data_IF_342964806524
#
_entry.id   IF_342964806524
#
_cell.length_a   1.000
_cell.length_b   1.000
_cell.length_c   1.000
_cell.angle_alpha   90.00
_cell.angle_beta   90.00
_cell.angle_gamma   90.00
#
_symmetry.space_group_name_H-M   'P 1'
#
loop_
_entity.id
_entity.type
_entity.pdbx_description
1 polymer ?
#
# COMPACT_ATOMS: atom_id res chain seq x y z
N UNK A 1 -24.34 37.04 1.49
CA UNK A 1 -24.37 37.26 0.26
C UNK A 1 -22.91 36.51 -0.19
N UNK A 2 -22.14 36.61 -0.37
CA UNK A 2 -20.87 35.66 -1.23
C UNK A 2 -20.21 34.51 -0.32
N UNK A 3 -20.56 34.20 0.82
CA UNK A 3 -20.16 33.12 1.71
C UNK A 3 -21.89 31.92 1.04
N UNK A 4 -23.28 32.76 0.78
CA UNK A 4 -24.34 31.52 0.48
C UNK A 4 -23.98 31.49 -0.80
N UNK A 5 -23.45 31.92 -2.14
CA UNK A 5 -22.97 31.88 -3.38
C UNK A 5 -22.02 30.61 -3.24
N UNK A 6 -21.10 30.63 -2.21
CA UNK A 6 -20.07 29.78 -2.55
C UNK A 6 -20.29 27.99 -1.80
N UNK A 7 -21.20 28.48 -1.05
CA UNK A 7 -21.19 27.24 0.03
C UNK A 7 -23.06 26.44 -0.88
N UNK A 8 -23.38 27.02 -1.69
CA UNK A 8 -24.65 26.72 -2.62
C UNK A 8 -23.98 26.09 -3.62
N UNK A 9 -22.90 27.12 -4.12
CA UNK A 9 -22.29 26.42 -5.80
C UNK A 9 -21.47 24.84 -5.03
N UNK A 10 -20.47 24.80 -4.23
CA UNK A 10 -20.47 23.81 -3.95
C UNK A 10 -21.23 22.52 -3.19
N UNK A 11 -22.11 22.79 -2.79
CA UNK A 11 -23.17 21.70 -1.99
C UNK A 11 -24.19 21.42 -3.69
N UNK A 12 -23.89 22.03 -4.60
CA UNK A 12 -25.30 21.84 -5.58
C UNK A 12 -24.25 21.25 -6.82
N UNK A 13 -22.96 21.74 -6.98
CA UNK A 13 -22.10 20.97 -8.00
C UNK A 13 -21.63 19.79 -7.85
N UNK A 14 -21.97 18.93 -6.21
CA UNK A 14 -20.28 17.86 -6.51
C UNK A 14 -21.85 17.35 -5.89
N UNK A 15 -21.15 15.46 -5.82
CA UNK A 15 -21.67 14.42 -5.60
C UNK A 15 -20.83 13.51 -5.04
N UNK A 16 -20.83 12.74 -4.15
CA UNK A 16 -21.52 13.22 -2.99
C UNK A 16 -21.65 14.67 -2.35
N UNK A 17 -22.55 15.47 -2.19
CA UNK A 17 -22.52 16.44 -1.43
C UNK A 17 -21.71 16.48 -0.34
N UNK A 18 -20.82 18.09 -0.27
CA UNK A 18 -20.03 18.59 0.29
C UNK A 18 -20.46 19.98 0.98
N UNK A 19 -20.37 19.73 2.86
CA UNK A 19 -20.61 20.63 3.35
C UNK A 19 -19.42 21.43 3.44
N UNK A 20 -18.96 22.23 3.00
CA UNK A 20 -18.37 23.19 3.44
C UNK A 20 -18.17 24.36 4.75
N UNK A 21 -17.30 24.10 5.71
CA UNK A 21 -17.20 25.25 6.44
C UNK A 21 -16.40 26.45 6.05
N UNK A 22 -17.38 27.72 5.77
CA UNK A 22 -16.76 29.22 4.39
C UNK A 22 -16.53 29.82 5.97
N UNK A 23 -15.99 30.58 5.91
CA UNK A 23 -15.46 31.66 7.37
C UNK A 23 -15.00 32.83 6.60
N UNK A 24 -15.09 33.79 7.04
CA UNK A 24 -14.52 35.48 6.57
C UNK A 24 -13.26 35.58 7.57
N UNK A 25 -11.72 35.55 7.29
CA UNK A 25 -10.50 36.36 8.10
C UNK A 25 -9.94 37.27 7.29
N UNK A 26 -9.34 38.02 8.43
CA UNK A 26 -8.71 39.38 8.27
C UNK A 26 -7.45 39.23 7.97
N UNK A 27 -6.42 38.75 7.19
CA UNK A 27 -4.90 38.67 7.06
C UNK A 27 -4.36 40.13 6.15
N UNK A 28 -3.25 40.95 6.64
CA UNK A 28 -2.79 41.95 6.42
C UNK A 28 -3.89 42.83 5.71
N UNK A 29 -4.69 43.44 6.78
CA UNK A 29 -5.77 44.35 6.67
C UNK A 29 -6.94 44.20 5.21
N UNK A 30 -6.87 42.71 4.51
CA UNK A 30 -7.44 41.97 3.63
C UNK A 30 -8.55 40.98 3.96
N UNK A 31 -10.17 41.56 3.97
CA UNK A 31 -10.51 40.46 4.15
C UNK A 31 -10.50 39.12 2.88
N UNK A 32 -10.33 38.13 3.61
CA UNK A 32 -10.08 37.03 2.77
C UNK A 32 -11.27 35.67 3.55
N UNK A 33 -11.54 34.82 1.97
CA UNK A 33 -12.92 34.11 2.18
C UNK A 33 -11.86 32.43 2.43
N UNK A 34 -12.45 31.87 3.96
CA UNK A 34 -11.50 31.24 3.89
C UNK A 34 -12.56 29.71 3.83
N UNK A 35 -12.35 28.59 3.14
CA UNK A 35 -13.20 27.80 2.16
C UNK A 35 -12.51 26.20 3.05
N UNK A 36 -12.79 25.44 4.08
CA UNK A 36 -12.23 24.86 4.69
C UNK A 36 -13.13 23.08 4.13
N UNK A 37 -12.71 22.32 4.24
CA UNK A 37 -13.63 20.97 3.19
C UNK A 37 -12.79 20.15 4.18
N UNK A 38 -13.86 19.10 5.10
CA UNK A 38 -12.98 18.28 6.02
C UNK A 38 -12.90 16.91 4.82
N UNK A 39 -12.09 15.81 5.12
CA UNK A 39 -12.28 14.20 4.66
C UNK A 39 -13.52 13.44 5.09
N UNK A 40 -14.27 13.35 3.89
CA UNK A 40 -15.27 12.21 4.17
C UNK A 40 -15.43 11.19 3.55
N UNK A 41 -15.97 10.02 4.37
CA UNK A 41 -16.05 8.43 4.27
C UNK A 41 -16.26 8.37 2.74
N UNK A 42 -17.61 8.70 2.60
CA UNK A 42 -18.05 8.76 1.26
C UNK A 42 -17.68 9.12 -0.31
N UNK A 43 -16.16 8.79 -0.40
CA UNK A 43 -15.79 8.82 -1.86
C UNK A 43 -16.28 7.72 -3.14
N UNK A 44 -16.25 7.92 -4.23
CA UNK A 44 -15.08 9.48 -4.63
C UNK A 44 -16.32 10.15 -4.44
N UNK A 45 -16.15 11.80 -4.48
CA UNK A 45 -16.68 13.28 -4.53
C UNK A 45 -16.28 13.59 -6.09
N UNK A 46 -17.09 14.18 -6.77
CA UNK A 46 -16.79 14.44 -8.38
C UNK A 46 -18.20 15.60 -8.14
N UNK A 47 -18.01 16.01 -9.65
CA UNK A 47 -18.70 17.05 -10.24
C UNK A 47 -20.01 16.65 -10.78
N UNK A 48 -21.06 16.88 -10.44
CA UNK A 48 -22.22 16.23 -10.70
C UNK A 48 -22.77 16.29 -12.26
N UNK A 49 -22.46 17.54 -12.58
CA UNK A 49 -22.44 17.74 -14.30
C UNK A 49 -21.49 16.26 -14.97
N UNK A 50 -20.74 16.14 -14.35
CA UNK A 50 -19.80 15.56 -15.40
C UNK A 50 -19.49 13.97 -15.10
N UNK A 51 -20.82 13.83 -13.86
CA UNK A 51 -20.29 12.21 -13.69
C UNK A 51 -19.15 11.64 -13.36
N UNK A 52 -19.70 10.95 -12.19
CA UNK A 52 -18.45 9.72 -11.56
C UNK A 52 -17.23 9.71 -12.43
N UNK A 53 -16.92 9.31 -13.67
CA UNK A 53 -15.65 9.17 -14.50
C UNK A 53 -15.08 10.29 -14.77
N UNK A 54 -15.65 11.31 -15.51
CA UNK A 54 -15.25 12.73 -15.97
C UNK A 54 -15.07 13.24 -15.08
N UNK A 55 -15.90 13.69 -13.79
CA UNK A 55 -16.36 14.65 -13.04
C UNK A 55 -15.40 14.73 -11.13
N UNK A 56 -14.59 13.09 -11.77
CA UNK A 56 -13.24 13.17 -10.11
C UNK A 56 -12.45 13.63 -10.53
N UNK A 57 -11.58 13.95 -9.74
CA UNK A 57 -10.43 14.58 -10.09
C UNK A 57 -9.55 14.22 -8.67
N UNK A 58 -7.86 14.58 -8.84
CA UNK A 58 -7.52 13.62 -7.56
C UNK A 58 -6.12 14.33 -7.75
N UNK A 59 -5.36 15.07 -6.64
CA UNK A 59 -3.89 15.34 -7.00
C UNK A 59 -2.95 14.95 -6.83
N UNK A 60 -1.97 14.99 -7.67
CA UNK A 60 -0.82 13.55 -7.97
C UNK A 60 0.07 15.05 -8.20
N UNK A 61 1.55 14.62 -7.31
CA UNK A 61 2.55 15.69 -7.44
C UNK A 61 2.57 16.80 -7.52
N UNK A 62 0.99 17.44 -6.73
CA UNK A 62 0.95 18.81 -7.01
C UNK A 62 0.43 19.34 -7.78
N UNK A 63 -0.35 18.45 -9.28
CA UNK A 63 -1.27 19.04 -10.04
C UNK A 63 -2.15 18.24 -9.92
N UNK A 64 -3.83 18.92 -10.18
CA UNK A 64 -4.83 18.85 -10.27
C UNK A 64 -4.96 17.79 -11.20
N UNK A 65 -5.78 16.09 -11.49
CA UNK A 65 -5.51 15.54 -12.53
C UNK A 65 -7.15 14.66 -12.78
N UNK A 66 -7.60 14.61 -13.63
CA UNK A 66 -8.94 13.43 -14.28
C UNK A 66 -8.20 12.25 -13.38
N UNK A 67 -9.58 11.28 -12.65
CA UNK A 67 -9.18 10.01 -11.77
C UNK A 67 -8.48 9.28 -13.42
N UNK A 68 -7.52 8.21 -12.95
CA UNK A 68 -7.74 6.85 -13.82
C UNK A 68 -8.57 6.27 -13.32
N UNK A 69 -9.14 5.31 -14.06
CA UNK A 69 -9.51 4.38 -14.46
C UNK A 69 -9.13 2.83 -12.89
N UNK A 70 -8.34 3.00 -12.67
CA UNK A 70 -8.01 1.89 -11.58
C UNK A 70 -8.39 2.66 -10.29
N UNK A 71 -7.49 4.43 -10.00
CA UNK A 71 -7.65 4.78 -9.12
C UNK A 71 -8.63 4.77 -8.44
N UNK A 72 -10.38 5.68 -9.96
CA UNK A 72 -11.48 5.68 -9.87
C UNK A 72 -12.10 4.14 -8.79
N UNK A 73 -11.83 2.94 -9.21
CA UNK A 73 -12.24 1.52 -8.74
C UNK A 73 -11.69 1.68 -7.06
N UNK A 74 -10.56 2.00 -7.12
CA UNK A 74 -9.90 2.44 -5.64
C UNK A 74 -10.34 3.22 -4.55
N UNK A 75 -10.61 4.29 -5.23
CA UNK A 75 -11.69 5.20 -4.35
C UNK A 75 -13.13 4.76 -3.65
N UNK A 76 -14.01 3.93 -5.21
CA UNK A 76 -15.19 3.62 -4.83
C UNK A 76 -14.87 2.55 -3.59
N UNK A 77 -14.23 1.00 -3.75
CA UNK A 77 -13.33 0.20 -2.29
C UNK A 77 -13.66 1.02 -1.38
N UNK A 78 -12.94 2.15 -1.27
CA UNK A 78 -12.40 2.50 -0.18
C UNK A 78 -13.30 3.60 0.54
N UNK A 79 -14.49 4.31 -0.35
CA UNK A 79 -15.89 4.64 0.02
C UNK A 79 -16.55 3.47 0.47
N UNK A 80 -16.56 2.35 0.21
CA UNK A 80 -17.27 1.11 0.99
C UNK A 80 -17.02 0.57 2.27
N UNK A 81 -15.63 1.08 2.05
CA UNK A 81 -14.87 0.58 3.30
C UNK A 81 -14.54 -0.68 2.98
N UNK A 82 -14.15 -1.17 1.76
CA UNK A 82 -13.42 -2.22 1.26
C UNK A 82 -12.10 -1.99 0.37
N UNK A 83 -11.35 -2.72 0.59
CA UNK A 83 -10.31 -2.60 0.11
C UNK A 83 -9.90 -4.24 -0.86
N UNK A 84 -9.17 -4.46 -1.62
CA UNK A 84 -8.79 -5.06 -3.06
C UNK A 84 -8.45 -6.50 -2.31
N UNK A 85 -7.15 -6.40 -1.33
CA UNK A 85 -6.37 -7.37 -0.77
C UNK A 85 -7.81 -7.96 0.28
N UNK A 86 -8.67 -7.58 0.81
CA UNK A 86 -9.59 -8.44 1.73
C UNK A 86 -11.01 -8.55 1.00
N UNK A 87 -10.98 -8.27 -0.63
CA UNK A 87 -11.95 -9.21 -1.28
C UNK A 87 -11.64 -10.77 -1.79
N UNK A 88 -12.94 -11.42 -1.57
CA UNK A 88 -12.80 -12.58 -1.81
C UNK A 88 -12.05 -12.89 -3.71
N UNK A 89 -10.76 -13.65 -3.81
CA UNK A 89 -10.48 -14.08 -4.79
C UNK A 89 -11.32 -14.48 -5.64
N UNK A 90 -11.48 -14.82 -6.50
CA UNK A 90 -12.27 -15.43 -7.35
C UNK A 90 -11.79 -16.35 -8.29
N UNK A 91 -10.34 -16.79 -8.08
CA UNK A 91 -9.42 -17.58 -8.64
C UNK A 91 -9.25 -18.98 -7.99
N UNK A 92 -9.32 -18.85 -7.01
CA UNK A 92 -9.30 -19.84 -5.44
C UNK A 92 -10.75 -19.97 -5.08
N UNK A 93 -11.17 -21.12 -5.04
CA UNK A 93 -12.45 -21.36 -4.78
C UNK A 93 -12.56 -21.96 -3.35
N UNK A 94 -11.33 -22.85 -2.62
CA UNK A 94 -11.54 -23.55 -1.97
C UNK A 94 -10.04 -23.15 -1.42
N UNK A 95 -9.75 -23.52 0.30
CA UNK A 95 -8.62 -23.07 1.05
C UNK A 95 -8.44 -24.66 1.97
N UNK A 96 -7.40 -25.76 1.76
CA UNK A 96 -7.50 -26.93 2.84
C UNK A 96 -6.53 -26.23 4.25
N UNK A 97 -7.39 -26.48 5.03
CA UNK A 97 -6.56 -26.63 6.72
C UNK A 97 -4.98 -26.80 6.75
N UNK A 98 -4.66 -27.74 6.02
CA UNK A 98 -3.09 -27.62 5.64
C UNK A 98 -2.33 -26.62 5.40
N UNK A 99 -2.85 -25.92 4.28
CA UNK A 99 -2.31 -24.72 3.70
C UNK A 99 -2.45 -23.80 4.41
N UNK A 100 -3.45 -23.23 5.01
CA UNK A 100 -3.74 -22.42 6.21
C UNK A 100 -2.63 -22.71 7.24
N UNK A 101 -2.54 -23.62 7.75
CA UNK A 101 -1.57 -23.98 8.96
C UNK A 101 0.00 -23.51 8.76
N UNK A 102 0.12 -23.80 6.99
CA UNK A 102 1.76 -23.49 6.13
C UNK A 102 1.80 -22.74 6.17
N UNK A 103 0.85 -21.51 5.99
CA UNK A 103 0.64 -19.93 6.07
C UNK A 103 0.84 -19.26 7.26
N UNK A 104 0.07 -19.61 8.12
CA UNK A 104 0.45 -19.75 10.25
C UNK A 104 1.76 -19.56 10.02
N UNK A 105 2.14 -20.68 10.28
CA UNK A 105 3.51 -21.37 10.39
C UNK A 105 4.98 -20.63 9.29
N UNK A 106 4.43 -20.29 8.66
CA UNK A 106 5.73 -19.51 7.40
C UNK A 106 5.55 -17.99 7.82
N UNK A 107 4.61 -17.18 8.71
CA UNK A 107 4.26 -16.04 8.84
C UNK A 107 4.85 -16.02 10.22
N UNK A 108 4.95 -16.48 11.40
CA UNK A 108 5.43 -16.84 12.48
C UNK A 108 6.74 -16.81 12.13
N UNK A 109 7.47 -17.53 11.16
CA UNK A 109 8.69 -17.97 11.03
C UNK A 109 9.51 -16.50 10.33
N UNK A 110 8.87 -15.25 9.73
CA UNK A 110 8.76 -14.46 9.20
C UNK A 110 9.22 -13.83 10.42
N UNK A 111 7.96 -13.74 10.85
CA UNK A 111 8.21 -12.75 12.22
C UNK A 111 9.75 -13.05 13.52
N UNK A 112 9.39 -13.93 13.54
CA UNK A 112 10.63 -14.57 14.19
C UNK A 112 11.98 -14.18 14.42
N UNK A 113 12.17 -14.39 12.75
CA UNK A 113 13.22 -14.32 11.73
C UNK A 113 14.10 -12.60 11.96
N UNK A 114 13.13 -11.94 11.97
CA UNK A 114 13.35 -10.33 11.53
C UNK A 114 13.08 -9.86 13.19
N UNK A 115 12.84 -10.62 14.31
CA UNK A 115 12.82 -9.79 15.73
C UNK A 115 14.50 -9.85 15.81
N UNK A 116 15.40 -8.84 16.44
CA UNK A 116 16.30 -9.22 17.03
C UNK A 116 16.50 -9.79 18.20
N UNK A 117 15.53 -9.12 19.09
CA UNK A 117 15.66 -9.21 20.65
C UNK A 117 14.79 -10.70 21.10
N UNK A 118 16.05 -11.22 21.19
CA UNK A 118 15.33 -13.10 21.69
C UNK A 118 14.28 -13.22 22.81
N UNK A 119 14.28 -12.03 23.81
CA UNK A 119 13.00 -12.51 24.62
C UNK A 119 11.89 -12.08 23.71
N UNK A 120 11.68 -11.06 22.74
CA UNK A 120 11.09 -10.96 21.84
C UNK A 120 10.36 -12.10 21.23
N UNK A 121 11.25 -12.60 20.85
CA UNK A 121 11.01 -13.63 19.98
C UNK A 121 9.96 -15.04 20.77
N UNK A 122 10.33 -14.83 21.77
CA UNK A 122 10.03 -16.01 22.63
C UNK A 122 8.30 -15.75 23.03
N UNK A 123 8.48 -14.39 22.92
CA UNK A 123 6.89 -13.74 23.05
C UNK A 123 5.91 -13.72 21.88
N UNK A 124 6.70 -13.87 20.35
CA UNK A 124 5.67 -14.18 19.13
C UNK A 124 4.72 -15.07 19.38
N UNK A 125 3.50 -14.55 19.28
CA UNK A 125 1.70 -15.45 19.28
C UNK A 125 1.80 -16.22 18.04
N UNK A 126 0.89 -17.42 18.23
CA UNK A 126 1.15 -18.10 17.33
C UNK A 126 0.24 -17.26 16.63
N UNK A 127 0.11 -17.55 14.99
CA UNK A 127 -0.91 -17.01 14.06
C UNK A 127 -1.94 -18.24 13.35
N UNK A 128 -3.11 -17.78 13.65
CA UNK A 128 -4.32 -19.34 13.87
C UNK A 128 -4.86 -18.55 12.79
N UNK A 129 -5.92 -19.56 12.12
CA UNK A 129 -6.66 -19.55 11.10
C UNK A 129 -8.11 -18.19 11.82
N UNK A 130 -8.33 -18.00 12.80
CA UNK A 130 -9.04 -16.65 13.39
C UNK A 130 -8.58 -15.87 12.92
N UNK A 131 -6.80 -15.66 13.42
CA UNK A 131 -6.04 -14.48 13.44
C UNK A 131 -6.53 -14.48 11.63
N UNK A 132 -5.75 -14.32 11.09
CA UNK A 132 -6.10 -14.35 9.20
C UNK A 132 -7.59 -14.01 8.87
N UNK A 133 -8.47 -14.84 9.56
CA UNK A 133 -9.68 -14.30 9.22
C UNK A 133 -10.20 -12.75 9.49
N UNK A 134 -9.71 -12.27 11.14
CA UNK A 134 -9.50 -10.94 11.75
C UNK A 134 -8.55 -10.03 10.90
N UNK A 135 -7.70 -10.50 10.18
CA UNK A 135 -7.08 -9.72 9.11
C UNK A 135 -7.33 -9.50 7.61
N UNK A 136 -8.72 -10.15 7.52
CA UNK A 136 -8.97 -10.09 6.37
C UNK A 136 -8.38 -11.02 5.15
N UNK A 137 -7.34 -11.97 5.54
CA UNK A 137 -6.30 -12.94 4.81
C UNK A 137 -7.73 -14.00 4.49
N UNK A 138 -8.69 -14.68 5.42
CA UNK A 138 -9.60 -15.73 4.93
C UNK A 138 -10.93 -14.48 5.28
N UNK A 139 -11.78 -15.37 4.62
CA UNK A 139 -13.40 -14.62 5.07
C UNK A 139 -13.73 -15.61 5.13
N UNK A 140 -15.07 -15.76 6.19
CA UNK A 140 -16.15 -16.91 6.61
C UNK A 140 -17.25 -16.54 6.27
N UNK A 141 -18.02 -17.12 5.46
CA UNK A 141 -19.38 -16.60 4.76
C UNK A 141 -20.15 -17.76 4.86
N UNK A 142 -20.92 -17.95 5.70
CA UNK A 142 -21.68 -18.93 5.98
C UNK A 142 -21.10 -20.25 6.69
N UNK A 143 -19.98 -20.18 7.30
CA UNK A 143 -19.12 -21.77 7.55
C UNK A 143 -18.49 -22.05 6.90
N UNK A 144 -18.17 -21.46 5.60
CA UNK A 144 -17.15 -21.38 4.57
C UNK A 144 -16.05 -20.62 4.35
N UNK A 145 -14.77 -21.66 4.62
CA UNK A 145 -14.10 -20.58 4.70
C UNK A 145 -13.31 -19.96 3.42
N UNK A 146 -13.06 -18.72 2.98
CA UNK A 146 -12.80 -18.25 1.48
C UNK A 146 -11.46 -17.39 1.40
N UNK A 147 -10.61 -18.13 0.51
CA UNK A 147 -9.44 -16.77 0.35
C UNK A 147 -9.85 -15.90 -0.27
N UNK A 148 -9.09 -14.68 0.50
CA UNK A 148 -9.07 -13.33 -0.21
C UNK A 148 -8.30 -13.24 -1.19
N UNK A 149 -7.89 -12.28 -1.90
CA UNK A 149 -6.82 -11.58 -2.74
C UNK A 149 -5.51 -11.57 -2.16
N UNK A 150 -5.24 -11.01 -0.52
CA UNK A 150 -4.45 -11.28 0.60
C UNK A 150 -4.03 -12.71 1.00
N UNK A 151 -4.92 -13.71 0.48
CA UNK A 151 -4.64 -14.82 0.66
C UNK A 151 -3.25 -15.19 -0.22
N UNK A 152 -4.05 -15.28 -1.82
CA UNK A 152 -3.53 -15.16 -2.63
C UNK A 152 -2.27 -14.87 -3.45
N UNK A 153 -1.55 -13.02 -2.28
CA UNK A 153 -0.76 -12.75 -2.82
C UNK A 153 0.77 -13.24 -1.64
N UNK A 154 0.15 -13.72 -0.55
CA UNK A 154 1.21 -14.02 0.89
C UNK A 154 1.20 -15.68 0.62
N UNK A 155 0.14 -16.46 -1.09
CA UNK A 155 0.38 -17.80 -0.63
C UNK A 155 1.59 -17.70 -2.40
N UNK A 156 1.37 -16.93 -3.18
CA UNK A 156 2.45 -16.25 -4.49
C UNK A 156 1.01 -16.74 -5.64
N UNK A 157 -0.64 -17.08 -5.32
CA UNK A 157 -1.15 -17.78 -6.01
C UNK A 157 -1.83 -16.91 -6.68
N UNK A 158 -1.70 -15.42 -7.13
CA UNK A 158 -2.19 -14.92 -7.41
C UNK A 158 -2.27 -14.81 -9.03
N UNK A 159 -3.27 -15.08 -10.02
CA UNK A 159 -3.52 -15.21 -11.88
C UNK A 159 -2.27 -14.38 -12.61
N UNK A 160 -2.58 -13.47 -11.79
CA UNK A 160 -1.28 -12.27 -12.57
C UNK A 160 -0.51 -11.84 -11.25
N UNK A 161 0.40 -12.72 -10.95
CA UNK A 161 1.31 -12.13 -9.47
C UNK A 161 2.06 -11.47 -10.24
N UNK A 162 2.11 -9.96 -9.48
CA UNK A 162 2.82 -8.97 -8.96
C UNK A 162 4.29 -9.25 -9.22
N UNK A 163 5.48 -8.74 -9.75
CA UNK A 163 6.62 -9.22 -9.12
C UNK A 163 7.84 -7.94 -8.79
N UNK A 164 8.86 -8.15 -8.07
CA UNK A 164 9.36 -6.74 -7.60
C UNK A 164 10.53 -7.26 -8.66
N UNK A 165 11.01 -6.00 -9.79
CA UNK A 165 12.44 -5.66 -10.62
C UNK A 165 12.87 -5.05 -9.91
N UNK A 166 14.30 -5.67 -9.89
CA UNK A 166 15.72 -5.09 -9.22
C UNK A 166 16.58 -4.67 -10.17
N UNK A 167 17.25 -3.66 -10.45
CA UNK A 167 18.36 -2.96 -11.43
C UNK A 167 19.35 -2.30 -10.73
N UNK A 168 20.34 -2.78 -11.67
CA UNK A 168 21.60 -1.81 -11.57
C UNK A 168 21.91 -1.48 -12.72
N UNK A 169 21.82 -0.03 -12.82
CA UNK A 169 22.54 0.64 -14.09
C UNK A 169 23.69 1.64 -14.06
N UNK A 170 24.52 1.36 -14.91
CA UNK A 170 25.68 2.64 -15.32
C UNK A 170 25.65 3.73 -15.37
N UNK A 171 26.22 4.51 -14.42
CA UNK A 171 26.22 6.07 -14.33
C UNK A 171 24.95 6.56 -13.81
N UNK A 172 24.16 7.63 -13.89
CA UNK A 172 23.46 8.49 -13.94
C UNK A 172 22.29 8.40 -14.59
N UNK A 173 22.33 7.51 -15.61
CA UNK A 173 20.81 6.88 -16.70
C UNK A 173 20.84 5.69 -16.58
N UNK A 174 19.09 5.24 -16.77
CA UNK A 174 18.63 3.65 -16.79
C UNK A 174 18.73 3.11 -18.65
N UNK A 175 20.05 4.08 -19.00
CA UNK A 175 20.62 3.15 -20.36
C UNK A 175 20.67 2.08 -20.96
N UNK A 176 21.71 1.99 -19.34
CA UNK A 176 22.53 0.91 -19.58
C UNK A 176 22.56 -0.15 -18.07
N UNK A 177 21.80 -1.06 -18.43
CA UNK A 177 21.44 -2.26 -17.26
C UNK A 177 22.94 -3.04 -16.62
N UNK A 178 23.76 -2.91 -15.67
CA UNK A 178 25.12 -3.59 -14.90
C UNK A 178 24.28 -5.30 -14.54
N UNK A 179 22.92 -5.29 -13.72
CA UNK A 179 22.79 -6.84 -13.56
C UNK A 179 21.14 -5.94 -13.51
N UNK A 180 20.24 -7.21 -13.43
CA UNK A 180 18.55 -7.17 -13.39
C UNK A 180 17.91 -8.30 -12.31
N UNK A 181 17.64 -8.40 -11.93
CA UNK A 181 16.59 -9.42 -11.00
C UNK A 181 15.32 -8.96 -10.90
N UNK A 182 14.42 -10.20 -11.37
CA UNK A 182 13.19 -10.30 -10.98
C UNK A 182 12.47 -11.22 -10.19
N UNK A 183 11.83 -11.11 -8.73
CA UNK A 183 11.58 -11.42 -7.48
C UNK A 183 9.81 -11.63 -7.38
N UNK A 184 9.54 -13.09 -7.89
CA UNK A 184 7.95 -13.62 -8.44
C UNK A 184 7.62 -14.89 -7.03
N UNK A 185 6.33 -15.15 -6.76
CA UNK A 185 6.29 -15.79 -5.36
C UNK A 185 5.17 -15.18 -4.73
N UNK A 186 5.26 -15.30 -3.36
CA UNK A 186 4.77 -14.98 -2.17
C UNK A 186 5.54 -13.63 -1.84
N UNK A 187 4.53 -12.64 -1.75
CA UNK A 187 4.78 -11.17 -1.09
C UNK A 187 5.76 -10.86 -0.38
N UNK A 188 5.73 -11.54 0.68
CA UNK A 188 7.11 -11.30 1.34
C UNK A 188 8.33 -12.06 1.43
N UNK A 189 8.66 -12.76 0.42
CA UNK A 189 9.68 -13.86 -0.27
C UNK A 189 10.20 -12.49 -1.62
N UNK A 190 9.40 -11.77 -1.64
CA UNK A 190 10.01 -11.12 -2.65
C UNK A 190 10.52 -9.47 -2.37
N UNK A 191 9.52 -9.52 -0.75
CA UNK A 191 10.34 -8.28 -0.27
C UNK A 191 11.80 -9.06 0.03
N UNK A 192 12.07 -9.77 0.86
CA UNK A 192 13.15 -10.73 1.07
C UNK A 192 14.59 -10.79 0.58
N UNK A 193 13.78 -11.38 -0.68
CA UNK A 193 14.91 -11.30 -1.80
C UNK A 193 15.51 -10.03 -2.35
N UNK A 194 14.55 -9.04 -2.58
CA UNK A 194 15.09 -7.57 -2.89
C UNK A 194 15.56 -7.27 -2.33
N UNK A 195 15.31 -7.38 -1.10
CA UNK A 195 16.22 -6.51 0.18
C UNK A 195 17.64 -7.39 -0.32
N UNK A 196 18.07 -8.25 0.32
CA UNK A 196 19.30 -9.16 -0.11
C UNK A 196 19.81 -8.62 -1.12
N UNK A 197 18.91 -8.46 -2.40
CA UNK A 197 19.74 -8.18 -3.84
C UNK A 197 20.58 -6.71 -3.39
N UNK A 198 19.02 -5.59 -3.25
CA UNK A 198 20.24 -4.37 -2.78
C UNK A 198 21.42 -4.63 -1.74
N UNK A 199 21.27 -5.16 -1.20
CA UNK A 199 22.59 -5.63 0.08
C UNK A 199 23.71 -6.34 -0.62
N UNK A 200 23.51 -7.04 -1.78
CA UNK A 200 24.49 -7.10 -2.56
C UNK A 200 25.09 -6.60 -3.36
N UNK A 201 24.39 -5.24 -3.43
CA UNK A 201 25.03 -4.20 -4.53
C UNK A 201 25.09 -2.86 -4.51
N UNK A 202 25.36 -2.69 -2.78
CA UNK A 202 25.92 -1.67 -2.27
C UNK A 202 27.19 -1.79 -1.52
N UNK A 203 27.36 -1.05 -1.67
CA UNK A 203 29.16 -0.66 -0.58
C UNK A 203 29.17 -1.26 0.49
N UNK A 204 29.71 -1.47 1.18
CA UNK A 204 29.96 -2.04 2.65
C UNK A 204 31.67 -1.68 3.19
N UNK A 205 31.60 -0.42 3.74
CA UNK A 205 32.67 0.19 4.72
C UNK A 205 32.90 -0.52 5.65
N UNK A 206 34.12 -0.20 6.50
CA UNK A 206 34.25 -0.69 7.59
C UNK A 206 34.74 0.51 8.35
N UNK A 207 34.34 0.79 10.15
CA UNK A 207 34.67 1.59 10.79
C UNK A 207 35.68 1.13 12.08
N UNK A 208 36.46 1.99 12.08
CA UNK A 208 37.39 1.59 13.65
C UNK A 208 37.27 2.41 14.68
N UNK A 209 36.77 1.26 15.41
CA UNK A 209 36.29 2.41 17.39
C UNK A 209 37.17 1.70 17.86
N UNK A 210 37.92 2.38 18.25
CA UNK A 210 39.16 1.66 19.40
C UNK A 210 39.60 0.33 18.38
N UNK A 211 39.88 -0.58 19.32
CA UNK A 211 40.27 -2.04 18.75
C UNK A 211 39.69 -2.73 17.78
N UNK A 212 38.40 -2.31 17.68
CA UNK A 212 37.17 -3.53 17.22
C UNK A 212 36.82 -2.42 15.81
N UNK A 213 36.84 -3.96 15.08
CA UNK A 213 36.30 -3.64 13.58
C UNK A 213 34.81 -3.81 13.44
N UNK A 214 33.73 -2.60 12.96
CA UNK A 214 32.81 -2.42 12.37
C UNK A 214 32.21 -2.37 10.84
N UNK A 215 31.99 -3.71 10.68
CA UNK A 215 31.50 -3.39 9.05
C UNK A 215 30.28 -2.34 8.90
N UNK A 216 30.08 -1.61 8.17
CA UNK A 216 28.61 -0.81 7.80
C UNK A 216 28.76 -0.98 6.56
N UNK A 217 27.04 -0.77 6.07
CA UNK A 217 27.00 -0.80 4.97
C UNK A 217 26.89 1.00 4.84
N UNK A 218 26.68 1.54 3.44
CA UNK A 218 26.65 2.70 3.23
C UNK A 218 25.47 3.81 3.30
N UNK A 219 24.35 2.57 2.98
CA UNK A 219 23.20 3.41 3.23
C UNK A 219 22.73 2.41 4.56
N UNK A 220 21.50 2.77 5.23
CA UNK A 220 20.89 2.19 6.45
C UNK A 220 20.01 0.94 5.64
N UNK A 221 20.46 0.13 6.55
CA UNK A 221 19.97 -1.76 5.77
C UNK A 221 18.14 -1.49 6.26
N UNK A 222 17.88 -0.93 7.46
CA UNK A 222 16.75 -1.30 7.83
C UNK A 222 15.49 0.08 7.24
N UNK A 223 15.70 0.54 6.59
CA UNK A 223 15.70 2.01 5.95
C UNK A 223 14.98 1.29 4.67
N UNK A 224 15.84 0.92 4.08
CA UNK A 224 15.51 -0.21 2.77
C UNK A 224 14.92 -1.24 3.16
N UNK A 225 15.12 -2.02 3.76
CA UNK A 225 14.16 -2.86 4.11
C UNK A 225 12.26 -2.12 4.31
N UNK A 226 12.22 -0.93 4.59
CA UNK A 226 10.93 -0.29 4.69
C UNK A 226 10.94 0.07 3.58
N UNK A 227 11.36 0.50 2.85
CA UNK A 227 10.91 1.51 1.75
C UNK A 227 10.52 0.15 0.81
N UNK A 228 11.51 -0.79 0.34
CA UNK A 228 10.56 -2.15 0.12
C UNK A 228 9.45 -2.53 0.20
N UNK A 229 9.13 -2.79 1.93
CA UNK A 229 7.69 -2.96 2.18
C UNK A 229 6.53 -2.60 1.59
N UNK A 230 7.27 -0.92 2.26
CA UNK A 230 6.30 -0.04 1.87
C UNK A 230 5.86 -0.09 0.28
N UNK A 231 6.57 -0.29 -0.56
CA UNK A 231 6.80 0.15 -2.05
C UNK A 231 5.68 -1.60 -2.36
N UNK A 232 5.79 -2.43 -1.93
CA UNK A 232 5.07 -3.71 -1.84
C UNK A 232 3.47 -3.64 -1.53
N UNK A 233 3.32 -2.39 0.06
CA UNK A 233 2.20 -2.91 0.68
C UNK A 233 1.42 -1.70 0.71
N UNK A 234 1.74 -0.91 -0.48
CA UNK A 234 1.24 0.70 -0.90
C UNK A 234 0.38 0.82 -2.11
N UNK A 235 1.14 -0.36 -3.17
CA UNK A 235 1.22 -0.19 -4.42
C UNK A 235 -0.69 -0.47 -4.89
N UNK A 236 -1.23 -0.25 -5.82
CA UNK A 236 -2.59 -0.68 -5.98
C UNK A 236 -2.29 -2.02 -7.02
N UNK A 237 -3.10 -2.83 -6.49
CA UNK A 237 -3.28 -4.65 -6.54
C UNK A 237 -4.63 -4.12 -7.80
N UNK A 238 -5.16 -3.50 -7.92
CA UNK A 238 -5.88 -3.20 -9.13
C UNK A 238 -5.21 -3.11 -10.43
N UNK A 239 -4.25 -2.59 -10.52
CA UNK A 239 -3.63 -2.31 -11.78
C UNK A 239 -2.48 -3.36 -12.09
N UNK A 240 -2.44 -3.94 -13.20
CA UNK A 240 -1.72 -5.23 -13.63
C UNK A 240 -0.03 -4.40 -13.76
N UNK A 241 0.43 -4.36 -12.91
CA UNK A 241 2.31 -3.58 -13.04
C UNK A 241 3.28 -4.64 -12.12
N UNK A 242 4.37 -4.22 -12.43
CA UNK A 242 5.50 -4.67 -11.73
C UNK A 242 5.72 -3.31 -10.13
N UNK A 243 6.82 -3.84 -9.63
CA UNK A 243 7.35 -2.91 -8.52
C UNK A 243 8.74 -2.60 -8.95
#
# INVERSE_FOLDING_TARGET
MKIDVITNAILDSCEPKIHPNVTLQILDDKTVIVVEIQPAPMRPYYIKSQGIVKGTYVRVAGTTRHVEEYMLKELILEGQNRYYDSEICKYLTEVHDNEIEKLCRDMKAIVIKNTLDESAKLAVRDITKNVLITWGVLKDVDGKILPTNAYALLTGQMLRQPVIQCAVFKGNTRAYFIDRREFDGPVQQQVEFAYQYVLEKINMGMHIKGIYRQDMYELPVDGIRELIANAVAHRSYLEPGNI
#
